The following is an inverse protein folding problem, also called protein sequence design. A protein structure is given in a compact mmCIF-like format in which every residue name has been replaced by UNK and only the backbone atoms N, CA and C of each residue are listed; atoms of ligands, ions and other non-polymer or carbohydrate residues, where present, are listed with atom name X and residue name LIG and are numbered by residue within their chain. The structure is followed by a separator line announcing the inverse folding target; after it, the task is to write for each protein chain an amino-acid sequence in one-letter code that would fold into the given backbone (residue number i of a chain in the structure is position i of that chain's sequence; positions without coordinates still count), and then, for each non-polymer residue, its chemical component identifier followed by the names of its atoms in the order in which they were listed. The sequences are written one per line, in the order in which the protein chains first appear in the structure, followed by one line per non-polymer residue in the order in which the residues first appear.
data_IF_104032450397
#
_entry.id   IF_104032450397
#
_cell.length_a   1.000
_cell.length_b   1.000
_cell.length_c   1.000
_cell.angle_alpha   90.00
_cell.angle_beta   90.00
_cell.angle_gamma   90.00
#
_symmetry.space_group_name_H-M   'P 1'
#
loop_
_entity.id
_entity.type
_entity.pdbx_description
1 polymer ?
#
# COMPACT_ATOMS: atom_id res chain seq x y z
N UNK A 1 21.43 14.06 9.69
CA UNK A 1 21.86 14.72 8.45
C UNK A 1 22.38 14.15 7.47
N UNK A 2 23.66 12.86 7.56
CA UNK A 2 24.68 12.12 6.64
C UNK A 2 23.78 11.08 5.59
N UNK A 3 22.11 10.67 6.26
CA UNK A 3 21.26 9.91 5.06
C UNK A 3 20.90 10.35 4.26
N UNK A 4 20.14 11.77 4.31
CA UNK A 4 19.25 12.38 3.44
C UNK A 4 20.57 13.14 2.45
N UNK A 5 21.50 13.08 2.90
CA UNK A 5 22.91 13.74 1.85
C UNK A 5 23.03 12.60 0.80
N UNK A 6 23.46 11.45 1.38
CA UNK A 6 23.53 10.07 0.31
C UNK A 6 22.04 9.72 -0.40
N UNK A 7 20.70 10.08 -0.12
CA UNK A 7 19.54 10.24 -0.73
C UNK A 7 19.82 11.12 -2.09
N UNK A 8 20.03 12.47 -1.38
CA UNK A 8 20.28 13.14 -2.40
C UNK A 8 21.22 13.28 -3.46
N UNK A 9 22.15 12.63 -3.38
CA UNK A 9 23.06 12.74 -4.00
C UNK A 9 22.98 10.99 -5.24
N UNK A 10 22.20 10.25 -4.62
CA UNK A 10 21.35 9.57 -5.23
C UNK A 10 20.51 9.75 -6.67
N UNK A 11 19.49 10.51 -6.13
CA UNK A 11 18.81 11.30 -6.82
C UNK A 11 19.40 11.71 -7.85
N UNK A 12 20.61 12.78 -8.08
CA UNK A 12 21.61 13.62 -8.63
C UNK A 12 21.95 12.67 -9.43
N UNK A 13 22.45 11.39 -9.38
CA UNK A 13 22.68 10.49 -10.35
C UNK A 13 21.91 9.85 -11.55
N UNK A 14 21.10 9.48 -10.71
CA UNK A 14 19.52 8.68 -11.24
C UNK A 14 19.52 9.72 -12.02
N UNK A 15 19.01 11.08 -12.17
CA UNK A 15 18.69 11.96 -13.18
C UNK A 15 19.79 12.81 -14.28
N UNK A 16 20.88 12.37 -13.89
CA UNK A 16 21.87 12.84 -15.12
C UNK A 16 22.26 11.03 -15.70
N UNK A 17 21.86 9.95 -15.26
CA UNK A 17 21.55 9.38 -15.79
C UNK A 17 20.29 9.05 -16.85
N UNK A 18 19.49 9.64 -16.51
CA UNK A 18 18.07 9.97 -17.32
C UNK A 18 18.51 10.73 -18.84
N UNK A 19 19.46 12.02 -17.97
CA UNK A 19 19.34 13.20 -19.02
C UNK A 19 20.50 12.40 -19.98
N UNK A 20 21.39 11.24 -19.94
CA UNK A 20 22.48 11.39 -20.75
C UNK A 20 21.78 10.35 -21.78
N UNK A 21 20.96 9.22 -21.36
CA UNK A 21 19.67 8.73 -22.38
C UNK A 21 19.25 9.35 -23.33
N UNK A 22 18.79 10.02 -22.42
CA UNK A 22 17.84 10.68 -23.29
C UNK A 22 18.57 11.65 -24.61
N UNK A 23 20.00 12.39 -24.23
CA UNK A 23 21.09 13.10 -24.92
C UNK A 23 21.18 12.25 -25.90
N UNK A 24 21.75 10.94 -26.05
CA UNK A 24 22.11 10.00 -26.45
C UNK A 24 21.04 9.28 -27.50
N UNK A 25 20.05 9.07 -27.15
CA UNK A 25 18.85 8.18 -28.37
C UNK A 25 17.81 9.05 -28.50
N UNK A 26 18.04 10.58 -28.01
CA UNK A 26 16.64 11.25 -28.52
C UNK A 26 15.38 11.08 -27.97
N UNK A 27 14.75 11.83 -27.81
CA UNK A 27 13.52 11.60 -26.83
C UNK A 27 12.76 11.18 -27.55
N UNK A 28 12.27 11.17 -28.93
CA UNK A 28 11.25 9.98 -29.43
C UNK A 28 11.96 8.56 -29.25
N UNK A 29 13.05 8.27 -29.24
CA UNK A 29 13.75 7.12 -29.64
C UNK A 29 14.62 6.54 -27.84
N UNK A 30 13.87 7.46 -27.17
CA UNK A 30 14.56 6.89 -25.69
C UNK A 30 13.47 5.81 -25.21
N UNK A 31 13.90 4.80 -24.87
CA UNK A 31 13.63 3.36 -24.20
C UNK A 31 12.29 3.99 -22.99
N UNK A 32 11.07 3.38 -22.50
CA UNK A 32 10.93 3.35 -21.13
C UNK A 32 12.07 3.45 -20.16
N UNK A 33 12.01 4.30 -19.13
CA UNK A 33 12.78 4.19 -18.54
C UNK A 33 11.78 4.35 -16.87
N UNK A 34 12.41 3.24 -16.09
CA UNK A 34 11.57 3.47 -14.65
C UNK A 34 12.33 3.73 -13.57
N UNK A 35 11.92 5.07 -12.85
CA UNK A 35 13.04 5.61 -11.96
C UNK A 35 12.05 5.60 -10.35
N UNK A 36 13.55 5.08 -9.31
CA UNK A 36 12.81 5.61 -8.05
C UNK A 36 13.61 6.57 -7.45
N UNK A 37 12.96 7.36 -6.94
CA UNK A 37 13.48 9.05 -6.76
C UNK A 37 12.99 9.70 -5.47
N UNK A 38 13.65 9.60 -4.26
CA UNK A 38 13.48 10.28 -2.56
C UNK A 38 12.65 11.46 -2.32
N UNK A 39 12.78 12.77 -3.50
CA UNK A 39 12.22 13.65 -3.55
C UNK A 39 11.33 13.99 -4.59
N UNK A 40 10.46 14.61 -4.34
CA UNK A 40 8.96 15.29 -4.90
C UNK A 40 10.02 16.07 -6.21
N UNK A 41 10.51 16.77 -5.41
CA UNK A 41 10.63 18.19 -6.90
C UNK A 41 12.03 17.26 -7.53
N UNK A 42 12.87 16.11 -7.47
CA UNK A 42 13.20 15.28 -7.98
C UNK A 42 12.63 14.26 -9.38
N UNK A 43 11.46 14.35 -8.77
CA UNK A 43 10.65 13.15 -9.48
C UNK A 43 9.88 14.11 -10.22
N UNK A 44 9.48 15.46 -10.39
CA UNK A 44 9.21 15.92 -11.49
C UNK A 44 9.83 16.82 -12.48
N UNK A 45 11.48 16.82 -11.87
CA UNK A 45 12.69 17.16 -12.90
C UNK A 45 12.66 16.01 -13.89
N UNK A 46 12.50 14.76 -13.33
CA UNK A 46 12.70 13.58 -14.29
C UNK A 46 11.59 13.11 -15.36
N UNK A 47 10.09 13.40 -14.74
CA UNK A 47 9.55 13.30 -16.17
C UNK A 47 9.50 14.92 -16.98
N UNK A 48 9.96 15.91 -16.59
CA UNK A 48 9.73 17.03 -17.47
C UNK A 48 11.59 16.33 -18.28
N UNK A 49 12.21 15.60 -18.08
CA UNK A 49 13.18 15.58 -18.96
C UNK A 49 13.18 14.88 -20.14
N UNK A 50 12.23 13.94 -20.41
CA UNK A 50 11.56 12.99 -21.46
C UNK A 50 9.86 12.63 -20.76
N UNK A 51 9.19 13.89 -21.43
CA UNK A 51 7.64 13.38 -20.69
C UNK A 51 6.70 11.97 -21.53
N UNK A 52 6.06 11.08 -20.70
CA UNK A 52 5.66 9.95 -21.04
C UNK A 52 6.57 8.41 -21.41
N UNK A 53 8.01 8.72 -21.43
CA UNK A 53 9.03 7.64 -21.41
C UNK A 53 9.25 7.41 -20.36
N UNK A 54 9.19 8.48 -18.91
CA UNK A 54 10.15 8.31 -17.42
C UNK A 54 8.88 8.03 -16.14
N UNK A 55 8.89 6.98 -16.07
CA UNK A 55 8.11 6.43 -14.62
C UNK A 55 8.93 6.82 -13.61
N UNK A 56 8.37 7.18 -12.91
CA UNK A 56 8.76 7.79 -11.56
C UNK A 56 7.93 7.03 -10.21
N UNK A 57 8.72 6.32 -9.85
CA UNK A 57 7.90 5.29 -8.23
C UNK A 57 8.10 6.14 -7.35
N UNK A 58 7.11 6.33 -6.89
CA UNK A 58 6.85 6.86 -5.18
C UNK A 58 6.59 5.77 -4.43
N UNK A 59 7.90 5.31 -3.77
CA UNK A 59 8.08 4.51 -2.89
C UNK A 59 7.16 5.20 -0.98
N UNK A 60 6.76 6.40 -1.38
CA UNK A 60 6.77 6.19 0.31
C UNK A 60 4.87 6.34 0.11
N UNK A 61 4.75 6.85 -1.24
CA UNK A 61 3.03 6.81 -1.63
C UNK A 61 2.83 5.33 -1.77
N UNK A 62 3.52 4.44 -2.42
CA UNK A 62 2.47 3.61 -2.58
C UNK A 62 3.06 2.32 -1.54
N UNK A 63 3.78 2.42 -0.48
CA UNK A 63 3.80 1.95 0.82
C UNK A 63 2.47 2.56 1.85
N UNK A 64 2.75 4.15 1.81
CA UNK A 64 1.86 4.57 2.73
C UNK A 64 0.02 3.58 2.65
N UNK A 65 -0.04 3.68 1.11
CA UNK A 65 -1.66 2.90 0.33
C UNK A 65 -1.77 1.87 0.84
N UNK A 66 -0.22 0.78 0.30
CA UNK A 66 -0.71 -0.29 1.26
C UNK A 66 -0.82 -0.30 2.46
N UNK A 67 0.18 0.11 3.28
CA UNK A 67 -0.30 0.01 4.89
C UNK A 67 -1.49 0.93 5.36
N UNK A 68 -2.25 1.68 4.92
CA UNK A 68 -3.72 2.20 5.20
C UNK A 68 -4.71 1.04 4.60
N UNK A 69 -4.86 0.26 3.45
CA UNK A 69 -5.61 -0.48 2.76
C UNK A 69 -5.19 -1.89 3.67
N UNK A 70 -3.85 -2.24 4.08
CA UNK A 70 -4.21 -3.75 4.92
C UNK A 70 -4.16 -3.74 6.70
N UNK A 71 -4.55 -2.43 6.93
CA UNK A 71 -4.86 -1.87 8.43
C UNK A 71 -5.91 -2.04 8.33
N UNK A 72 -6.84 -2.17 7.44
CA UNK A 72 -8.66 -1.68 7.45
C UNK A 72 -9.26 -3.72 6.78
N UNK A 73 -8.19 -4.06 6.50
CA UNK A 73 -8.58 -5.69 5.53
C UNK A 73 -7.58 -6.63 6.27
N UNK A 74 -8.03 -7.42 7.35
CA UNK A 74 -7.06 -8.27 7.92
C UNK A 74 -6.65 -9.29 6.26
N UNK A 75 -5.18 -9.77 6.57
CA UNK A 75 -5.01 -10.68 5.22
C UNK A 75 -4.48 -10.08 4.08
N UNK A 76 -4.77 -9.08 3.76
CA UNK A 76 -4.63 -8.54 2.67
C UNK A 76 -3.37 -7.72 2.37
N UNK A 77 -2.28 -8.15 3.26
CA UNK A 77 -0.85 -7.91 2.97
C UNK A 77 -0.33 -9.14 2.51
N UNK A 78 -0.76 -10.31 2.66
CA UNK A 78 -0.57 -11.67 1.85
C UNK A 78 -1.11 -11.54 0.71
N UNK A 79 -2.18 -11.02 0.14
CA UNK A 79 -3.29 -10.62 -1.03
C UNK A 79 -1.76 -9.80 -2.02
N UNK A 80 -1.77 -8.53 -1.67
CA UNK A 80 -0.27 -7.72 -2.35
C UNK A 80 0.97 -8.64 -2.77
N UNK A 81 1.33 -9.45 -1.67
CA UNK A 81 2.61 -10.58 -1.61
C UNK A 81 2.50 -11.16 -2.75
N UNK A 82 1.39 -11.81 -2.91
CA UNK A 82 1.25 -12.47 -3.84
C UNK A 82 1.24 -11.71 -5.20
N UNK A 83 0.36 -10.99 -5.18
CA UNK A 83 0.21 -10.33 -6.54
C UNK A 83 1.43 -9.51 -7.01
N UNK A 84 2.46 -9.37 -6.32
CA UNK A 84 3.56 -8.51 -6.35
C UNK A 84 4.97 -9.32 -6.72
N UNK A 85 4.59 -10.56 -6.35
CA UNK A 85 5.29 -11.82 -6.33
C UNK A 85 5.67 -12.69 -7.34
N UNK A 86 6.89 -13.38 -7.49
CA UNK A 86 6.95 -14.05 -8.95
C UNK A 86 6.29 -15.93 -8.34
N UNK A 87 5.90 -15.65 -7.59
CA UNK A 87 4.96 -17.22 -6.88
C UNK A 87 3.90 -17.25 -6.77
N UNK A 88 3.40 -17.60 -7.12
CA UNK A 88 1.56 -17.98 -7.84
C UNK A 88 0.83 -17.01 -8.77
N UNK A 89 -0.08 -16.35 -8.47
CA UNK A 89 -0.87 -15.73 -9.87
C UNK A 89 -0.37 -14.28 -9.82
N UNK A 90 -0.14 -14.08 -10.59
CA UNK A 90 0.22 -12.48 -10.97
C UNK A 90 -0.50 -12.05 -11.69
N UNK A 91 -0.96 -10.88 -12.52
CA UNK A 91 -1.60 -9.48 -13.66
C UNK A 91 -0.79 -9.55 -14.43
N UNK A 92 -1.77 -10.32 -16.12
CA UNK A 92 -0.95 -10.67 -17.16
C UNK A 92 -2.61 -9.31 -18.25
N UNK A 93 -1.49 -8.47 -19.10
CA UNK A 93 -2.68 -7.97 -20.06
C UNK A 93 -2.79 -9.18 -21.57
N UNK A 94 -3.80 -9.54 -21.84
CA UNK A 94 -4.25 -10.45 -22.82
C UNK A 94 -5.03 -9.86 -23.90
N UNK A 95 -4.98 -10.20 -25.21
CA UNK A 95 -5.98 -9.57 -26.28
C UNK A 95 -7.25 -9.50 -26.26
N UNK A 96 -8.37 -9.35 -25.85
CA UNK A 96 -9.21 -10.21 -26.13
C UNK A 96 -9.78 -10.27 -27.53
N UNK A 97 -9.94 -11.48 -27.74
CA UNK A 97 -10.43 -11.87 -29.67
C UNK A 97 -11.56 -11.64 -29.82
N UNK A 98 -11.48 -11.48 -31.44
CA UNK A 98 -12.56 -11.28 -32.02
C UNK A 98 -14.02 -11.48 -32.21
N UNK A 99 -13.91 -13.12 -31.34
CA UNK A 99 -15.28 -13.31 -31.32
C UNK A 99 -16.12 -12.82 -29.77
N UNK A 100 -15.62 -12.12 -28.84
CA UNK A 100 -15.57 -11.94 -27.86
C UNK A 100 -16.27 -9.77 -28.48
N UNK A 101 -15.44 -9.81 -29.57
CA UNK A 101 -16.32 -8.24 -29.69
C UNK A 101 -18.00 -7.94 -29.58
N UNK A 102 -18.16 -6.91 -29.16
CA UNK A 102 -19.35 -6.92 -28.99
C UNK A 102 -20.14 -7.39 -27.82
N UNK A 103 -19.59 -8.16 -27.08
CA UNK A 103 -20.49 -9.08 -25.96
C UNK A 103 -20.27 -8.02 -24.59
N UNK A 104 -20.50 -7.72 -23.37
CA UNK A 104 -20.31 -7.20 -22.62
C UNK A 104 -19.05 -8.15 -21.61
N UNK A 105 -18.38 -6.75 -20.69
CA UNK A 105 -16.96 -7.43 -19.57
C UNK A 105 -17.90 -8.14 -18.90
N UNK A 106 -19.48 -8.26 -18.31
CA UNK A 106 -19.76 -9.48 -17.55
C UNK A 106 -20.12 -10.41 -18.44
N UNK A 107 -20.31 -10.92 -19.59
CA UNK A 107 -20.48 -11.84 -20.78
C UNK A 107 -18.92 -12.62 -20.41
N UNK A 108 -17.86 -11.44 -20.92
CA UNK A 108 -16.38 -12.05 -21.15
C UNK A 108 -16.14 -13.33 -19.99
N UNK A 109 -16.32 -12.53 -18.59
CA UNK A 109 -16.05 -13.32 -17.16
C UNK A 109 -16.22 -14.89 -17.34
N UNK A 110 -17.17 -15.32 -18.32
CA UNK A 110 -17.55 -16.56 -18.27
C UNK A 110 -16.88 -17.16 -19.16
N UNK A 111 -16.22 -16.80 -19.95
CA UNK A 111 -14.95 -17.76 -20.84
C UNK A 111 -14.17 -17.89 -20.40
N UNK A 112 -13.32 -17.98 -19.16
CA UNK A 112 -12.14 -17.81 -18.21
C UNK A 112 -12.77 -19.83 -17.51
N UNK A 113 -11.60 -20.43 -17.21
CA UNK A 113 -11.56 -21.34 -16.52
C UNK A 113 -10.25 -21.41 -15.54
N UNK A 114 -9.69 -20.95 -15.92
CA UNK A 114 -8.22 -21.22 -14.67
C UNK A 114 -8.00 -20.28 -14.07
N UNK A 115 -7.99 -18.43 -14.91
CA UNK A 115 -8.18 -17.30 -14.73
C UNK A 115 -9.19 -16.29 -14.77
N UNK A 116 -9.17 -15.31 -13.84
CA UNK A 116 -10.09 -14.22 -13.19
C UNK A 116 -9.80 -12.85 -13.93
N UNK A 117 -10.29 -12.32 -15.44
CA UNK A 117 -10.26 -11.01 -15.60
C UNK A 117 -11.33 -10.23 -14.40
N UNK A 118 -10.27 -9.00 -14.30
CA UNK A 118 -10.16 -8.38 -13.31
C UNK A 118 -10.74 -6.92 -13.84
N UNK A 119 -9.80 -6.53 -15.09
CA UNK A 119 -10.39 -4.96 -15.73
C UNK A 119 -10.44 -5.21 -17.18
N UNK A 120 -10.08 -4.04 -17.89
CA UNK A 120 -9.63 -3.80 -18.83
C UNK A 120 -8.40 -2.75 -19.81
N UNK A 121 -7.76 -2.99 -20.45
CA UNK A 121 -7.37 -1.61 -21.10
C UNK A 121 -7.58 -1.28 -22.26
N UNK A 122 -7.80 -0.32 -22.77
CA UNK A 122 -8.58 0.31 -23.86
C UNK A 122 -7.72 1.54 -24.11
N UNK A 123 -6.77 1.33 -24.95
CA UNK A 123 -5.59 2.04 -25.54
C UNK A 123 -4.81 2.39 -23.83
N UNK A 124 -4.70 3.69 -23.41
CA UNK A 124 -3.62 3.79 -22.43
C UNK A 124 -4.88 4.09 -20.97
N UNK A 125 -6.26 3.83 -21.29
CA UNK A 125 -6.88 3.62 -20.25
C UNK A 125 -6.73 2.54 -19.72
N UNK A 126 -6.85 2.21 -18.06
CA UNK A 126 -7.18 1.30 -17.34
C UNK A 126 -8.21 1.07 -16.68
N UNK A 127 -9.31 0.21 -16.78
CA UNK A 127 -9.93 -0.07 -15.97
C UNK A 127 -10.56 -1.16 -15.32
N UNK A 128 -10.05 -1.14 -13.57
CA UNK A 128 -10.54 -1.80 -13.53
C UNK A 128 -11.89 -2.42 -12.16
N UNK A 129 -12.36 -3.46 -12.74
CA UNK A 129 -13.75 -3.49 -12.33
C UNK A 129 -14.80 -2.63 -13.00
N UNK A 130 -14.88 -2.70 -14.78
CA UNK A 130 -15.70 -1.84 -15.02
C UNK A 130 -17.05 -2.43 -14.84
N UNK A 131 -17.70 -1.70 -15.14
CA UNK A 131 -19.51 -1.87 -15.13
C UNK A 131 -19.62 -3.48 -16.15
N UNK A 132 -20.65 -4.15 -15.97
CA UNK A 132 -20.57 -5.19 -16.28
C UNK A 132 -21.61 -5.63 -17.55
N UNK A 133 -21.94 -4.10 -18.13
CA UNK A 133 -22.77 -3.89 -19.34
C UNK A 133 -21.11 -3.22 -20.21
N UNK A 134 -20.28 -2.95 -19.76
CA UNK A 134 -19.28 -2.31 -20.56
C UNK A 134 -18.74 -2.68 -21.53
N UNK A 135 -18.90 -2.70 -23.07
CA UNK A 135 -18.71 -3.46 -23.90
C UNK A 135 -17.44 -3.82 -24.79
N UNK A 136 -17.18 -4.62 -25.27
CA UNK A 136 -15.63 -5.00 -25.99
C UNK A 136 -15.30 -4.68 -27.12
N UNK A 137 -14.38 -3.84 -27.42
CA UNK A 137 -14.42 -3.37 -28.45
C UNK A 137 -12.60 -3.65 -29.14
N UNK A 138 -12.53 -3.69 -30.21
CA UNK A 138 -11.85 -4.18 -31.11
C UNK A 138 -10.23 -3.46 -30.18
N UNK A 139 -8.81 -4.56 -30.25
CA UNK A 139 -7.97 -3.58 -29.31
C UNK A 139 -8.19 -3.50 -27.96
N UNK A 140 -9.51 -3.86 -27.49
CA UNK A 140 -9.51 -4.04 -26.20
C UNK A 140 -8.20 -5.39 -25.72
N UNK A 141 -7.46 -4.77 -24.37
CA UNK A 141 -7.29 -6.09 -23.66
C UNK A 141 -7.74 -6.14 -22.06
N UNK A 142 -7.89 -7.41 -22.05
CA UNK A 142 -8.44 -7.99 -20.70
C UNK A 142 -7.53 -8.26 -19.38
N UNK A 143 -7.73 -7.66 -18.58
CA UNK A 143 -6.69 -7.21 -17.48
C UNK A 143 -6.73 -8.60 -16.31
N UNK A 144 -6.31 -9.71 -16.15
CA UNK A 144 -6.46 -11.14 -16.08
C UNK A 144 -5.13 -11.09 -14.69
N UNK A 145 -5.68 -11.93 -14.10
CA UNK A 145 -5.43 -12.80 -12.54
C UNK A 145 -4.90 -14.07 -13.16
N UNK A 146 -3.73 -14.56 -13.22
CA UNK A 146 -3.32 -16.48 -13.95
C UNK A 146 -2.17 -16.47 -13.03
N UNK A 147 -2.04 -17.56 -13.02
CA UNK A 147 -0.67 -18.63 -12.57
C UNK A 147 0.78 -18.31 -13.54
N UNK A 148 0.19 -18.13 -14.67
CA UNK A 148 0.96 -17.59 -15.94
C UNK A 148 0.84 -17.44 -16.95
N UNK A 149 0.97 -16.59 -18.36
CA UNK A 149 0.30 -16.09 -19.18
C UNK A 149 -0.51 -17.26 -20.44
N UNK A 150 0.92 -18.10 -20.02
CA UNK A 150 0.47 -19.47 -20.93
C UNK A 150 -1.33 -20.06 -20.82
N UNK A 151 -1.52 -20.02 -19.53
CA UNK A 151 -2.32 -20.20 -18.49
C UNK A 151 -3.63 -18.99 -18.98
N UNK A 152 -3.95 -18.30 -19.61
CA UNK A 152 -4.76 -17.58 -20.24
C UNK A 152 -5.51 -18.17 -21.14
N UNK A 153 -6.76 -18.46 -21.30
CA UNK A 153 -7.51 -19.19 -22.53
C UNK A 153 -8.69 -18.38 -22.45
N UNK A 154 -9.15 -18.01 -23.17
CA UNK A 154 -10.49 -17.46 -23.83
C UNK A 154 -10.80 -18.78 -24.65
N UNK A 155 -12.46 -18.98 -24.06
CA UNK A 155 -12.93 -20.00 -24.76
C UNK A 155 -14.14 -19.14 -25.91
N UNK A 156 -14.40 -20.58 -26.87
CA UNK A 156 -15.11 -19.03 -27.32
C UNK A 156 -17.13 -19.94 -26.91
N UNK A 157 -17.34 -20.67 -26.15
CA UNK A 157 -18.42 -20.92 -25.35
C UNK A 157 -17.89 -20.59 -23.76
N UNK A 158 -18.88 -19.95 -23.29
CA UNK A 158 -18.92 -19.95 -21.58
C UNK A 158 -18.77 -20.99 -20.89
N UNK A 159 -17.78 -21.30 -20.26
CA UNK A 159 -17.26 -22.37 -19.17
C UNK A 159 -18.17 -22.94 -18.34
N UNK A 160 -19.07 -21.78 -17.93
CA UNK A 160 -20.04 -21.64 -16.85
C UNK A 160 -21.21 -20.99 -17.16
N UNK A 161 -22.18 -21.26 -16.87
CA UNK A 161 -23.68 -20.61 -17.20
C UNK A 161 -24.03 -19.62 -16.35
N UNK A 162 -24.53 -18.48 -16.28
CA UNK A 162 -24.73 -17.37 -15.81
C UNK A 162 -25.91 -17.90 -14.55
N UNK A 163 -25.88 -17.88 -13.47
CA UNK A 163 -26.87 -18.15 -12.50
C UNK A 163 -27.59 -16.78 -12.42
N UNK A 164 -28.63 -16.70 -12.17
CA UNK A 164 -28.92 -15.36 -11.20
C UNK A 164 -28.95 -15.33 -9.69
N UNK A 165 -27.91 -14.60 -9.29
CA UNK A 165 -28.09 -14.55 -7.67
C UNK A 165 -28.90 -13.10 -7.23
N UNK A 166 -29.55 -13.30 -6.34
CA UNK A 166 -29.94 -12.53 -5.80
C UNK A 166 -29.26 -11.93 -4.85
N UNK A 167 -28.87 -10.70 -4.87
CA UNK A 167 -27.83 -9.50 -4.16
C UNK A 167 -28.73 -9.15 -2.49
N UNK A 168 -28.48 -9.54 -1.40
CA UNK A 168 -28.85 -8.61 -0.39
C UNK A 168 -27.79 -7.42 0.08
N UNK A 169 -28.53 -6.50 -0.26
CA UNK A 169 -27.59 -5.18 -0.29
C UNK A 169 -27.08 -5.11 1.70
N UNK A 170 -25.77 -5.50 1.75
CA UNK A 170 -25.03 -5.00 3.01
C UNK A 170 -25.32 -3.57 3.27
N UNK A 171 -25.84 -3.09 3.63
CA UNK A 171 -25.44 -1.21 3.89
C UNK A 171 -24.32 -1.60 5.06
N UNK A 172 -23.18 -1.34 4.59
CA UNK A 172 -22.32 -0.76 5.23
C UNK A 172 -22.19 0.54 6.56
N UNK A 173 -22.65 0.75 7.55
CA UNK A 173 -22.88 1.74 8.32
C UNK A 173 -21.81 2.36 8.67
N UNK A 174 -21.38 3.63 8.18
CA UNK A 174 -20.30 4.79 8.81
C UNK A 174 -19.82 4.03 10.38
N UNK A 175 -18.55 4.11 10.45
CA UNK A 175 -17.77 3.50 11.82
C UNK A 175 -17.40 4.47 11.93
N UNK A 176 -16.79 5.58 13.46
CA UNK A 176 -16.48 5.97 14.66
C UNK A 176 -14.79 5.02 14.06
N UNK A 177 -13.70 5.54 13.53
CA UNK A 177 -12.93 4.45 13.75
C UNK A 177 -11.34 5.28 15.00
N UNK A 178 -10.89 4.40 15.06
CA UNK A 178 -9.76 4.85 16.45
C UNK A 178 -8.31 4.79 15.93
N UNK A 179 -7.75 5.26 15.64
CA UNK A 179 -6.16 4.88 15.11
C UNK A 179 -4.60 5.43 16.09
N UNK A 180 -4.37 4.53 16.52
CA UNK A 180 -3.07 4.69 17.59
C UNK A 180 -2.12 4.01 16.31
N UNK A 181 -1.13 5.39 15.75
CA UNK A 181 0.07 5.71 15.22
C UNK A 181 1.47 5.62 15.86
N UNK A 182 2.38 4.72 16.49
CA UNK A 182 3.32 5.04 16.57
C UNK A 182 4.96 5.10 15.87
N UNK A 183 5.24 5.81 15.98
CA UNK A 183 6.82 6.09 15.15
C UNK A 183 6.02 7.85 14.43
N UNK A 184 7.21 8.00 13.59
CA UNK A 184 7.60 9.26 12.39
C UNK A 184 8.31 8.67 11.24
N UNK A 185 7.75 9.13 10.26
CA UNK A 185 8.83 8.65 8.95
C UNK A 185 7.93 9.70 7.91
N UNK A 186 8.44 9.78 6.67
CA UNK A 186 8.14 10.55 5.42
C UNK A 186 6.69 10.03 4.79
N UNK A 187 6.57 8.76 5.24
CA UNK A 187 5.06 8.38 5.03
C UNK A 187 3.96 8.69 5.71
N UNK A 188 4.39 9.02 7.53
CA UNK A 188 2.67 9.41 7.88
C UNK A 188 2.35 10.92 7.16
N UNK A 189 2.75 11.65 7.13
CA UNK A 189 1.62 12.97 6.28
C UNK A 189 0.69 11.82 5.36
N UNK A 190 1.32 11.44 4.38
CA UNK A 190 0.74 11.07 3.44
C UNK A 190 -0.47 9.54 3.73
N UNK A 191 -0.22 8.50 4.82
CA UNK A 191 -1.09 7.65 5.55
C UNK A 191 -2.15 8.29 6.28
N UNK A 192 -1.52 9.49 6.92
CA UNK A 192 -2.95 10.45 7.34
C UNK A 192 -3.62 11.26 6.68
N UNK A 193 -3.18 11.43 5.49
CA UNK A 193 -4.20 11.89 4.39
C UNK A 193 -5.32 10.90 3.88
N UNK A 194 -4.18 9.73 3.40
CA UNK A 194 -5.08 8.71 2.94
C UNK A 194 -6.47 7.95 3.75
N UNK A 195 -6.05 7.52 5.04
CA UNK A 195 -7.10 7.56 6.16
C UNK A 195 -8.26 8.84 5.96
N UNK A 196 -7.79 10.00 6.06
CA UNK A 196 -8.30 10.85 6.36
C UNK A 196 -9.61 10.99 5.18
N UNK A 197 -9.35 10.46 3.84
CA UNK A 197 -10.25 10.45 3.19
C UNK A 197 -11.08 9.16 3.11
N UNK A 198 -10.95 8.32 3.82
CA UNK A 198 -11.78 6.95 4.11
C UNK A 198 -12.38 7.23 5.23
N UNK A 199 -11.59 7.43 6.49
CA UNK A 199 -12.63 7.42 7.83
C UNK A 199 -13.45 8.51 7.69
N UNK A 200 -14.79 7.86 8.65
CA UNK A 200 -15.97 9.05 9.06
C UNK A 200 -15.90 10.25 9.75
N UNK A 201 -16.67 10.88 9.83
CA UNK A 201 -16.38 12.00 10.58
C UNK A 201 -16.40 11.85 11.90
N UNK A 202 -15.14 12.37 12.92
CA UNK A 202 -15.23 11.88 14.50
C UNK A 202 -14.42 11.07 14.49
N UNK A 203 -13.87 10.39 13.53
CA UNK A 203 -12.59 9.22 13.75
C UNK A 203 -11.44 9.89 14.44
N UNK A 204 -10.56 9.45 14.85
CA UNK A 204 -9.70 9.48 16.34
C UNK A 204 -8.44 9.03 14.97
N UNK A 205 -7.16 10.12 15.14
CA UNK A 205 -5.91 9.46 14.67
C UNK A 205 -5.09 10.05 16.18
N UNK A 206 -4.15 9.34 17.04
CA UNK A 206 -3.70 9.49 17.79
C UNK A 206 -2.02 9.41 17.35
N UNK A 207 -1.53 10.16 17.15
CA UNK A 207 0.52 9.92 16.76
C UNK A 207 1.36 9.93 18.16
N UNK A 208 2.11 8.79 18.30
CA UNK A 208 2.75 8.57 19.55
C UNK A 208 4.63 8.87 18.92
N UNK A 209 4.99 9.82 19.42
CA UNK A 209 6.50 9.69 19.04
C UNK A 209 7.76 9.41 20.33
N UNK A 210 8.64 8.90 19.74
CA UNK A 210 9.86 9.02 21.31
C UNK A 210 10.31 10.36 22.03
N UNK A 211 10.28 11.24 20.86
CA UNK A 211 11.16 12.60 20.87
C UNK A 211 9.99 13.46 19.39
N UNK A 212 9.41 14.55 19.83
CA UNK A 212 8.89 15.37 19.25
C UNK A 212 10.06 16.64 18.81
N UNK A 213 10.05 17.12 17.11
CA UNK A 213 10.57 18.16 16.91
C UNK A 213 9.51 19.32 16.31
N UNK A 214 10.00 20.45 15.98
CA UNK A 214 9.61 21.61 15.42
C UNK A 214 8.74 21.21 14.05
N UNK A 215 9.72 20.36 13.57
CA UNK A 215 9.30 20.13 12.04
C UNK A 215 8.43 19.17 12.22
N UNK A 216 7.97 18.14 12.75
CA UNK A 216 6.91 17.15 13.02
C UNK A 216 5.70 18.00 13.45
N UNK A 217 6.18 19.06 14.71
CA UNK A 217 4.85 19.87 14.97
C UNK A 217 4.35 20.58 14.31
N UNK A 218 4.95 21.37 12.85
CA UNK A 218 4.44 21.96 12.01
C UNK A 218 3.83 21.55 11.06
N UNK A 219 4.16 20.05 10.60
CA UNK A 219 3.64 19.17 9.73
C UNK A 219 2.05 18.65 10.07
N UNK A 220 2.11 18.18 11.07
CA UNK A 220 1.01 17.95 12.25
C UNK A 220 -0.35 18.61 12.43
N UNK A 221 -0.01 20.41 12.21
CA UNK A 221 -0.43 21.56 12.23
C UNK A 221 -0.98 21.42 10.99
N UNK A 222 -0.20 21.38 9.97
CA UNK A 222 -0.98 21.66 8.31
C UNK A 222 -1.56 19.99 8.50
N UNK A 223 -1.90 18.89 8.46
CA UNK A 223 -2.38 18.07 8.32
C UNK A 223 -3.58 17.74 9.58
N UNK A 224 -3.57 18.45 10.76
CA UNK A 224 -5.12 18.45 11.42
C UNK A 224 -5.96 19.83 11.08
N UNK A 225 -5.50 21.02 10.01
CA UNK A 225 -6.45 22.08 9.55
C UNK A 225 -6.27 21.58 8.25
N UNK A 226 -5.91 21.00 7.63
CA UNK A 226 -6.62 20.19 6.28
C UNK A 226 -7.04 18.79 6.57
N UNK A 227 -7.31 18.42 7.49
CA UNK A 227 -8.53 17.18 8.20
C UNK A 227 -9.30 17.83 9.02
N UNK A 228 -9.69 18.58 9.21
CA UNK A 228 -11.00 19.20 10.71
C UNK A 228 -11.80 18.15 10.88
N UNK A 229 -12.40 17.37 10.14
CA UNK A 229 -13.43 15.96 10.61
C UNK A 229 -12.57 14.91 11.43
N UNK A 230 -11.51 15.35 11.73
CA UNK A 230 -11.27 13.87 11.73
C UNK A 230 -10.16 14.49 13.44
N UNK A 231 -10.64 13.84 14.17
CA UNK A 231 -9.51 14.53 15.55
C UNK A 231 -7.76 14.30 15.77
N UNK A 232 -7.17 14.78 15.67
CA UNK A 232 -5.95 14.24 15.59
C UNK A 232 -5.21 14.81 16.66
N UNK A 233 -4.29 13.86 17.40
CA UNK A 233 -3.56 13.94 18.29
C UNK A 233 -1.51 14.09 18.04
N UNK A 234 -1.11 14.60 18.62
CA UNK A 234 0.56 14.75 18.60
C UNK A 234 1.23 14.38 20.02
N UNK A 235 2.00 13.22 20.23
CA UNK A 235 2.50 12.84 21.79
C UNK A 235 3.33 12.23 21.92
N UNK A 236 4.08 12.69 22.98
CA UNK A 236 5.54 12.62 23.20
C UNK A 236 5.54 11.29 24.13
N UNK A 237 5.74 10.28 23.68
CA UNK A 237 5.89 9.23 24.97
C UNK A 237 6.97 8.60 25.12
N UNK A 238 7.81 8.65 25.95
CA UNK A 238 8.84 7.26 26.38
C UNK A 238 8.88 5.87 26.14
N UNK A 239 8.91 5.10 25.22
CA UNK A 239 9.52 3.58 24.99
C UNK A 239 9.80 3.08 26.29
N UNK A 240 10.72 3.38 26.35
CA UNK A 240 11.80 2.80 27.50
C UNK A 240 11.19 2.25 29.20
N UNK A 241 9.47 3.12 28.76
CA UNK A 241 9.45 3.16 30.53
C UNK A 241 8.15 1.93 30.50
N UNK A 242 8.75 0.83 31.43
CA UNK A 242 8.03 -0.24 31.87
C UNK A 242 6.90 -0.42 31.69
N UNK A 243 5.68 0.09 31.70
CA UNK A 243 4.15 0.52 31.46
C UNK A 243 4.02 0.60 30.26
N UNK A 244 5.10 1.16 29.43
CA UNK A 244 4.94 2.14 28.09
C UNK A 244 3.18 1.75 27.41
N UNK A 245 2.77 0.43 27.13
CA UNK A 245 1.74 0.15 25.99
C UNK A 245 0.48 0.62 27.05
N UNK A 246 0.52 0.38 27.97
CA UNK A 246 -0.52 0.56 29.26
C UNK A 246 -0.88 1.88 29.34
N UNK A 247 -0.24 2.83 29.57
CA UNK A 247 -0.60 4.34 29.51
C UNK A 247 -0.90 4.92 28.15
N UNK A 248 -1.06 4.10 27.17
CA UNK A 248 -1.72 4.71 25.60
C UNK A 248 -3.04 3.83 25.48
N UNK A 249 -3.78 2.30 26.58
CA UNK A 249 -4.92 2.22 26.23
C UNK A 249 -4.87 1.46 24.95
N UNK A 250 -3.70 0.76 24.20
CA UNK A 250 -4.12 0.31 22.75
C UNK A 250 -5.05 -0.46 22.14
N UNK A 251 -5.33 -1.36 23.04
CA UNK A 251 -6.69 -2.21 22.93
C UNK A 251 -7.93 -1.52 22.68
N UNK A 252 -7.80 0.04 23.07
CA UNK A 252 -9.05 0.42 22.93
C UNK A 252 -9.12 1.46 21.20
N UNK A 253 -8.33 1.25 20.63
CA UNK A 253 -8.17 1.29 18.85
C UNK A 253 -8.65 0.43 17.99
N UNK A 254 -9.17 0.96 17.08
CA UNK A 254 -9.07 -0.17 15.84
C UNK A 254 -7.76 -0.52 15.39
N UNK A 255 -7.05 -0.17 14.84
CA UNK A 255 -5.94 0.03 14.63
C UNK A 255 -4.57 0.84 15.35
N UNK A 256 -3.46 -0.23 15.82
CA UNK A 256 -2.57 0.20 16.28
C UNK A 256 -0.90 0.02 14.85
N UNK A 257 -0.69 0.96 14.74
CA UNK A 257 0.23 0.87 13.97
C UNK A 257 1.84 1.09 14.13
N UNK A 258 2.91 0.53 14.02
CA UNK A 258 4.27 0.86 14.68
C UNK A 258 4.84 0.75 12.65
N UNK A 259 5.14 2.41 12.83
CA UNK A 259 6.00 2.63 11.52
C UNK A 259 7.77 2.76 12.14
N UNK A 260 8.55 2.18 10.68
CA UNK A 260 9.52 2.59 11.01
C UNK A 260 10.35 3.33 10.48
N UNK A 261 11.39 3.58 11.67
CA UNK A 261 11.89 4.70 11.88
C UNK A 261 12.97 5.31 10.33
N UNK A 262 13.13 5.87 10.28
CA UNK A 262 14.27 6.60 9.41
C UNK A 262 15.99 6.70 9.15
N UNK A 263 16.25 7.26 10.90
CA UNK A 263 17.67 6.89 11.27
C UNK A 263 18.06 5.67 12.08
N UNK A 264 19.19 4.89 11.01
CA UNK A 264 20.31 3.78 11.55
C UNK A 264 20.36 3.02 10.15
N UNK A 265 20.73 1.68 10.72
CA UNK A 265 20.65 0.68 9.18
C UNK A 265 19.48 0.10 9.60
N UNK A 266 19.15 -0.83 8.54
CA UNK A 266 18.09 -1.57 8.39
C UNK A 266 17.85 -2.41 9.39
N UNK A 267 18.99 -3.30 10.00
CA UNK A 267 18.67 -4.47 10.93
C UNK A 267 18.67 -3.42 12.31
N UNK A 268 19.33 -2.32 12.42
CA UNK A 268 18.48 -1.44 13.82
C UNK A 268 17.02 -1.16 13.97
N UNK A 269 16.74 -0.56 12.48
CA UNK A 269 15.05 -0.07 12.27
C UNK A 269 14.26 -1.26 12.67
N UNK A 270 14.53 -2.40 12.12
CA UNK A 270 13.91 -3.14 12.00
C UNK A 270 13.63 -4.22 13.99
N UNK A 271 14.99 -4.04 14.18
CA UNK A 271 15.17 -4.21 15.71
C UNK A 271 14.05 -3.78 16.95
N UNK A 272 14.39 -2.24 16.45
CA UNK A 272 13.94 -1.43 17.18
C UNK A 272 11.77 -1.86 17.07
N UNK A 273 11.85 -1.81 15.64
CA UNK A 273 10.24 -2.24 15.52
C UNK A 273 9.78 -3.21 15.60
N UNK A 274 10.20 -4.45 15.93
CA UNK A 274 9.93 -5.80 16.20
C UNK A 274 10.08 -5.86 17.83
N UNK A 275 11.21 -5.16 18.29
CA UNK A 275 11.05 -4.88 19.99
C UNK A 275 9.71 -4.20 20.33
N UNK A 276 9.30 -3.17 19.76
CA UNK A 276 7.91 -2.32 19.93
C UNK A 276 6.84 -3.22 19.52
N UNK A 277 6.17 -3.98 18.75
CA UNK A 277 6.08 -4.65 18.36
C UNK A 277 5.19 -6.06 19.48
N UNK A 278 6.81 -6.67 20.13
CA UNK A 278 6.96 -7.61 20.91
C UNK A 278 5.81 -6.67 22.03
N UNK A 279 6.17 -5.29 22.64
CA UNK A 279 5.84 -4.80 23.84
C UNK A 279 4.03 -4.83 23.69
N UNK A 280 3.51 -4.22 22.14
CA UNK A 280 2.17 -3.98 21.97
C UNK A 280 1.95 -5.54 22.79
N UNK A 281 2.08 -6.80 21.65
CA UNK A 281 1.30 -8.13 22.00
C UNK A 281 1.48 -8.59 23.26
N UNK A 282 2.76 -8.29 24.08
CA UNK A 282 2.68 -8.64 25.47
C UNK A 282 1.71 -8.64 26.45
N UNK A 283 1.58 -6.63 25.86
CA UNK A 283 0.28 -5.90 26.52
C UNK A 283 -0.93 -6.16 26.24
N UNK A 284 -1.48 -6.78 24.77
CA UNK A 284 -2.81 -7.54 24.65
C UNK A 284 -2.98 -8.55 25.27
N UNK A 285 -1.82 -9.36 25.18
CA UNK A 285 -1.86 -10.95 25.84
C UNK A 285 -2.52 -10.65 27.48
N UNK A 286 -1.70 -9.66 27.96
CA UNK A 286 -2.08 -9.18 29.59
C UNK A 286 -3.17 -8.97 29.59
N UNK A 287 -4.24 -8.18 28.66
CA UNK A 287 -5.60 -7.78 28.76
C UNK A 287 -6.11 -8.72 28.47
N UNK A 288 -6.14 -9.84 27.70
CA UNK A 288 -6.91 -11.16 26.93
C UNK A 288 -7.18 -12.14 28.65
N UNK A 289 -5.66 -11.99 29.08
CA UNK A 289 -5.43 -12.74 30.51
C UNK A 289 -6.70 -12.64 31.54
N UNK A 290 -7.24 -10.85 31.22
CA UNK A 290 -8.01 -10.28 32.50
C UNK A 290 -9.10 -10.49 32.04
N UNK A 291 -9.58 -11.09 31.31
CA UNK A 291 -10.65 -11.61 30.77
C UNK A 291 -11.64 -10.04 30.21
N UNK A 292 -10.73 -8.73 28.99
CA UNK A 292 -11.30 -8.53 28.52
C UNK A 292 -11.18 -8.71 26.88
N UNK A 293 -11.68 -8.62 26.06
CA UNK A 293 -11.29 -8.41 24.78
C UNK A 293 -10.89 -7.76 24.12
N UNK A 294 -10.18 -8.19 23.09
CA UNK A 294 -9.36 -7.25 22.14
C UNK A 294 -9.29 -7.89 20.57
N UNK A 295 -10.04 -6.92 20.03
CA UNK A 295 -10.62 -5.84 18.91
C UNK A 295 -9.45 -5.66 17.93
N UNK A 296 -8.35 -4.82 18.17
CA UNK A 296 -7.20 -4.22 17.87
C UNK A 296 -6.44 -5.00 17.04
N UNK A 297 -6.44 -4.41 15.68
CA UNK A 297 -5.25 -4.78 14.54
C UNK A 297 -4.59 -4.32 15.23
N UNK A 298 -3.14 -5.08 14.99
CA UNK A 298 -1.60 -4.86 15.18
C UNK A 298 -0.67 -4.52 13.90
N UNK A 299 -0.60 -3.75 13.22
CA UNK A 299 0.05 -3.38 11.87
C UNK A 299 1.52 -3.18 12.01
N UNK A 300 2.17 -3.76 11.34
CA UNK A 300 3.76 -2.84 11.67
C UNK A 300 4.84 -3.09 10.51
N UNK A 301 5.41 -1.83 9.93
CA UNK A 301 6.06 -2.02 9.00
C UNK A 301 7.70 -2.81 9.21
N UNK A 302 8.49 -3.30 8.02
CA UNK A 302 9.61 -3.92 8.24
C UNK A 302 10.70 -3.50 6.97
N UNK A 303 11.32 -3.57 7.32
CA UNK A 303 12.40 -2.96 6.06
C UNK A 303 12.95 -4.42 5.61
N UNK A 304 13.27 -5.35 5.89
CA UNK A 304 13.96 -6.43 5.68
C UNK A 304 13.02 -7.66 5.66
N UNK A 305 12.55 -8.67 4.34
CA UNK A 305 12.42 -9.45 4.33
C UNK A 305 12.66 -10.88 4.86
N UNK A 306 13.70 -10.96 5.52
CA UNK A 306 14.72 -11.77 6.49
C UNK A 306 13.99 -12.06 7.60
N UNK A 307 13.34 -10.52 8.17
CA UNK A 307 12.62 -10.80 9.55
C UNK A 307 11.40 -11.09 9.46
N UNK A 308 10.62 -11.43 7.94
CA UNK A 308 8.83 -11.64 8.21
C UNK A 308 8.64 -12.98 8.80
N UNK A 309 9.59 -13.62 8.45
CA UNK A 309 9.42 -15.00 9.64
C UNK A 309 9.68 -14.98 11.18
N UNK A 310 10.00 -14.01 11.64
CA UNK A 310 9.94 -13.91 13.13
C UNK A 310 8.75 -13.26 13.83
N UNK A 311 8.24 -12.11 12.19
CA UNK A 311 7.21 -11.50 12.81
C UNK A 311 5.71 -12.68 12.26
N UNK A 312 5.80 -13.64 11.75
CA UNK A 312 5.43 -14.07 11.38
C UNK A 312 4.76 -15.70 12.42
N UNK A 313 5.66 -15.23 13.19
CA UNK A 313 6.19 -16.85 14.48
C UNK A 313 5.80 -15.57 15.57
N UNK A 314 5.50 -14.81 15.38
CA UNK A 314 5.28 -13.91 16.48
C UNK A 314 3.77 -13.84 16.88
N UNK A 315 3.22 -14.37 15.51
CA UNK A 315 1.63 -14.17 16.10
C UNK A 315 0.82 -13.11 14.80
N UNK A 316 1.70 -12.15 14.66
CA UNK A 316 0.91 -10.58 13.62
C UNK A 316 0.85 -11.31 12.37
N UNK A 317 -0.44 -11.07 11.93
CA UNK A 317 -1.06 -11.69 10.79
C UNK A 317 -0.41 -10.74 9.50
N UNK A 318 -0.82 -9.34 9.92
CA UNK A 318 -0.58 -8.05 9.13
C UNK A 318 0.58 -7.29 9.59
N UNK A 319 1.63 -7.76 8.12
CA UNK A 319 2.66 -6.35 8.48
C UNK A 319 3.23 -6.55 6.81
N UNK A 320 3.77 -5.35 6.75
CA UNK A 320 4.30 -4.66 5.57
C UNK A 320 6.13 -4.87 5.01
N UNK A 321 6.45 -5.48 4.36
CA UNK A 321 7.80 -5.66 4.40
C UNK A 321 8.11 -4.59 3.23
N UNK A 322 8.60 -3.80 3.09
CA UNK A 322 9.45 -2.96 2.33
C UNK A 322 9.69 -2.75 1.41
N UNK A 323 10.78 -3.88 1.84
CA UNK A 323 12.01 -4.36 0.07
C UNK A 323 10.90 -5.50 -0.66
N UNK A 324 9.95 -5.93 -0.15
CA UNK A 324 9.12 -6.59 -1.09
C UNK A 324 8.41 -5.88 -2.29
N UNK A 325 8.09 -4.91 -2.24
CA UNK A 325 7.30 -3.88 -3.21
C UNK A 325 8.19 -2.92 -3.51
N UNK A 326 9.34 -2.88 -3.54
CA UNK A 326 10.00 -1.52 -3.82
C UNK A 326 11.01 -1.95 -5.05
N UNK A 327 11.68 -3.46 -4.20
CA UNK A 327 13.07 -3.51 -5.19
C UNK A 327 13.22 -3.96 -6.22
#
# INVERSE_FOLDING_TARGET
MATNAVKIQGDYQILKAIMAISSVTGEEKMPPVIAKLFFERNRDLARGIAPGKVVVLDEDLILAKILVQTSRIPGLSLVYSQLVGFVGDEIYFASVPDFLWGNSFGQMQFHFQRSVPIGLRRSDLIMLNPESDTILEEGDEAIVIAEDDSTIHFFEQPVVEPTELSYSENKVLPKIEKYLIFGWNRKLPILVDEYSGYIHEGSVIDIIVPRKSEAMERIFQQLSSKHPKVRMTLQQVNPSMSNFPAKLYPHRYDNVIIMAGENGTTEEIDSETISMLLKFRHFFREVRNKGEEVHTQLITEVMDSANAQIIQQSGVKDFLVSNQFVS
#
